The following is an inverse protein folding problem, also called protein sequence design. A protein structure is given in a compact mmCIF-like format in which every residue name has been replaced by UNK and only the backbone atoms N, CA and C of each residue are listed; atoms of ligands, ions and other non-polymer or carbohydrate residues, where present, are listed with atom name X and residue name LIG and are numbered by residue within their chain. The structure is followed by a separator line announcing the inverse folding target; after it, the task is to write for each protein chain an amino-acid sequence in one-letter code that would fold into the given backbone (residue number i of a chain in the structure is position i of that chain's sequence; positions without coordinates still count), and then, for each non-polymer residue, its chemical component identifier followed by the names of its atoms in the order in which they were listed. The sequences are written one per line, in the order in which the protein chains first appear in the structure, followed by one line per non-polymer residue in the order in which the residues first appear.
data_IF_326494894691
#
_entry.id   IF_326494894691
#
_cell.length_a   1.000
_cell.length_b   1.000
_cell.length_c   1.000
_cell.angle_alpha   90.00
_cell.angle_beta   90.00
_cell.angle_gamma   90.00
#
_symmetry.space_group_name_H-M   'P 1'
#
loop_
_entity.id
_entity.type
_entity.pdbx_description
1 polymer ?
#
# COMPACT_ATOMS: atom_id res chain seq x y z
N UNK A 1 -16.32 15.19 22.48
CA UNK A 1 -15.16 16.03 21.82
C UNK A 1 -14.48 16.56 23.06
N UNK A 2 -12.68 16.30 22.88
CA UNK A 2 -11.44 16.66 23.59
C UNK A 2 -11.62 18.67 23.65
N UNK A 3 -11.62 19.31 24.79
CA UNK A 3 -11.46 20.86 24.39
C UNK A 3 -10.53 21.22 23.50
N UNK A 4 -9.27 20.49 23.56
CA UNK A 4 -8.15 20.70 22.62
C UNK A 4 -7.89 20.10 20.92
N UNK A 5 -9.29 20.17 20.65
CA UNK A 5 -9.27 19.33 19.08
C UNK A 5 -10.06 20.55 18.71
N UNK A 6 -9.54 20.34 17.17
CA UNK A 6 -9.98 21.99 16.82
C UNK A 6 -10.46 21.16 15.28
N UNK A 7 -11.65 21.91 15.31
CA UNK A 7 -12.76 21.20 14.71
C UNK A 7 -13.53 22.56 13.31
N UNK A 8 -13.21 22.73 12.37
CA UNK A 8 -13.51 23.45 11.33
C UNK A 8 -15.36 23.48 11.60
N UNK A 9 -15.91 24.75 11.56
CA UNK A 9 -17.64 24.81 11.41
C UNK A 9 -17.84 24.23 10.39
N UNK A 10 -17.58 23.95 9.07
CA UNK A 10 -18.69 23.45 8.32
C UNK A 10 -18.22 21.63 8.51
N UNK A 11 -17.37 21.46 9.04
CA UNK A 11 -17.25 19.51 9.07
C UNK A 11 -18.54 19.03 9.98
N UNK A 12 -18.80 18.16 9.01
CA UNK A 12 -20.00 17.50 9.77
C UNK A 12 -19.59 16.17 10.18
N UNK A 13 -20.10 15.46 11.75
CA UNK A 13 -19.91 14.80 12.21
C UNK A 13 -20.99 14.27 12.90
N UNK A 14 -20.76 12.79 12.87
CA UNK A 14 -22.20 12.08 13.04
C UNK A 14 -22.28 11.80 14.42
N UNK A 15 -23.52 11.16 14.86
CA UNK A 15 -23.82 11.09 16.61
C UNK A 15 -22.14 9.71 17.14
N UNK A 16 -22.55 10.16 18.15
CA UNK A 16 -21.73 9.03 18.96
C UNK A 16 -20.36 9.07 19.18
N UNK A 17 -19.63 10.38 17.99
CA UNK A 17 -18.46 10.21 17.49
C UNK A 17 -17.57 10.66 18.84
N UNK A 18 -16.34 10.14 19.20
CA UNK A 18 -15.13 10.27 20.02
C UNK A 18 -14.12 11.01 19.48
N UNK A 19 -13.80 12.28 19.60
CA UNK A 19 -12.94 12.84 19.58
C UNK A 19 -11.86 13.55 20.28
N UNK A 20 -10.65 13.28 20.15
CA UNK A 20 -10.00 12.79 20.90
C UNK A 20 -9.14 14.17 21.34
N UNK A 21 -7.43 14.18 21.62
CA UNK A 21 -7.12 15.26 22.54
C UNK A 21 -6.33 15.83 21.07
N UNK A 22 -6.11 17.20 20.48
CA UNK A 22 -5.09 17.39 19.52
C UNK A 22 -5.72 16.86 18.15
N UNK A 23 -6.82 16.48 17.83
CA UNK A 23 -7.57 16.13 16.79
C UNK A 23 -7.71 17.15 15.86
N UNK A 24 -7.48 17.28 14.69
CA UNK A 24 -7.67 18.07 13.60
C UNK A 24 -8.72 17.31 13.09
N UNK A 25 -9.88 18.24 12.23
CA UNK A 25 -10.95 18.05 11.36
C UNK A 25 -10.85 19.51 10.38
N UNK A 26 -10.66 19.02 9.29
CA UNK A 26 -10.81 20.63 8.38
C UNK A 26 -11.91 20.82 7.58
N UNK A 27 -12.01 21.78 6.80
CA UNK A 27 -13.42 22.31 6.03
C UNK A 27 -13.87 21.38 5.52
N UNK A 28 -15.38 21.30 5.90
CA UNK A 28 -15.99 20.27 4.22
C UNK A 28 -15.89 18.57 4.32
N UNK A 29 -15.11 18.17 5.98
CA UNK A 29 -15.09 16.95 6.44
C UNK A 29 -16.00 16.39 6.63
N UNK A 30 -16.80 15.01 6.22
CA UNK A 30 -18.22 14.07 6.68
C UNK A 30 -17.60 13.32 7.01
N UNK A 31 -17.73 12.68 8.48
CA UNK A 31 -17.30 11.74 9.27
C UNK A 31 -18.77 11.05 9.74
N UNK A 32 -18.93 9.70 9.22
CA UNK A 32 -20.05 9.00 10.01
C UNK A 32 -20.42 8.80 11.32
N UNK A 33 -21.25 7.53 11.82
CA UNK A 33 -21.81 7.63 13.17
C UNK A 33 -20.52 7.07 14.05
N UNK A 34 -20.53 6.79 15.58
CA UNK A 34 -19.62 6.35 15.95
C UNK A 34 -18.28 5.87 16.19
N UNK A 35 -17.72 7.42 15.27
CA UNK A 35 -16.21 7.50 14.70
C UNK A 35 -15.50 7.66 15.99
N UNK A 36 -14.32 7.12 16.19
CA UNK A 36 -13.61 7.03 16.77
C UNK A 36 -11.98 7.60 16.99
N UNK A 37 -11.64 9.03 17.19
CA UNK A 37 -10.33 9.57 16.93
C UNK A 37 -9.73 9.43 17.83
N UNK A 38 -8.38 9.27 18.07
CA UNK A 38 -7.94 9.25 18.99
C UNK A 38 -6.54 10.81 19.32
N UNK A 39 -5.62 10.67 19.52
CA UNK A 39 -5.38 11.81 19.97
C UNK A 39 -4.07 12.18 18.35
N UNK A 40 -4.03 13.35 18.22
CA UNK A 40 -3.37 13.91 16.73
C UNK A 40 -3.98 13.11 15.58
N UNK A 41 -4.59 12.33 15.49
CA UNK A 41 -5.47 12.33 14.56
C UNK A 41 -5.69 13.29 13.20
N UNK A 42 -5.45 13.61 11.85
CA UNK A 42 -5.63 14.67 11.18
C UNK A 42 -6.50 14.14 9.93
N UNK A 43 -7.91 15.06 9.66
CA UNK A 43 -8.21 14.71 8.73
C UNK A 43 -8.51 16.34 8.05
N UNK A 44 -8.03 16.00 6.49
CA UNK A 44 -8.19 16.62 5.54
C UNK A 44 -9.27 17.45 4.65
N UNK A 45 -9.50 18.25 4.45
CA UNK A 45 -10.35 19.04 3.50
C UNK A 45 -11.25 18.26 2.64
N UNK A 46 -12.70 18.29 2.64
CA UNK A 46 -13.33 17.38 1.97
C UNK A 46 -13.39 15.76 1.87
N UNK A 47 -12.47 15.20 2.91
CA UNK A 47 -12.44 13.74 3.20
C UNK A 47 -13.82 13.42 3.71
N UNK A 48 -14.35 12.31 3.23
CA UNK A 48 -15.37 11.29 3.52
C UNK A 48 -15.08 9.96 4.21
N UNK A 49 -16.09 10.09 5.41
CA UNK A 49 -15.61 8.73 5.99
C UNK A 49 -16.77 8.07 6.28
N UNK A 50 -17.36 7.02 6.62
CA UNK A 50 -18.28 6.00 6.88
C UNK A 50 -18.94 5.48 8.45
N UNK A 51 -19.00 5.26 8.86
CA UNK A 51 -19.76 4.56 10.08
C UNK A 51 -18.80 3.91 10.68
N UNK A 52 -18.59 3.49 11.66
CA UNK A 52 -18.10 3.28 12.76
C UNK A 52 -16.34 3.20 12.73
N UNK A 53 -15.42 4.17 12.04
CA UNK A 53 -14.29 4.64 12.02
C UNK A 53 -13.82 4.75 13.40
N UNK A 54 -12.18 3.84 12.82
CA UNK A 54 -11.37 4.31 13.78
C UNK A 54 -10.38 4.59 13.25
N UNK A 55 -9.18 5.74 14.42
CA UNK A 55 -8.14 5.86 14.00
C UNK A 55 -7.36 5.82 15.26
N UNK A 56 -6.02 5.40 15.02
CA UNK A 56 -4.95 5.35 16.31
C UNK A 56 -4.34 6.66 16.17
N UNK A 57 -3.48 7.30 17.08
CA UNK A 57 -2.51 8.16 17.28
C UNK A 57 -2.40 8.91 16.09
N UNK A 58 -1.57 9.91 15.76
CA UNK A 58 -1.27 9.84 14.45
C UNK A 58 -1.54 9.50 13.29
N UNK A 59 -2.76 9.05 12.81
CA UNK A 59 -3.63 8.97 11.51
C UNK A 59 -3.71 10.29 10.69
N UNK A 60 -3.58 9.68 9.22
CA UNK A 60 -3.48 11.34 8.56
C UNK A 60 -4.43 10.76 7.24
N UNK A 61 -5.97 11.31 6.96
CA UNK A 61 -6.48 11.14 5.84
C UNK A 61 -6.02 12.20 5.10
N UNK A 62 -5.53 12.44 3.92
CA UNK A 62 -5.37 13.21 3.40
C UNK A 62 -7.09 14.33 2.49
N UNK A 63 -6.70 15.11 1.83
CA UNK A 63 -7.99 15.69 1.49
C UNK A 63 -8.59 14.93 0.21
N UNK A 64 -10.42 14.83 0.25
CA UNK A 64 -11.01 14.52 -0.24
C UNK A 64 -10.68 12.47 -0.98
N UNK A 65 -9.76 12.49 0.37
CA UNK A 65 -9.73 10.66 0.71
C UNK A 65 -11.57 10.14 1.03
N UNK A 66 -11.78 9.41 0.80
CA UNK A 66 -12.91 8.26 0.22
C UNK A 66 -12.94 7.00 1.73
N UNK A 67 -13.03 7.03 2.77
CA UNK A 67 -13.01 5.38 3.24
C UNK A 67 -14.70 5.61 3.70
N UNK A 68 -14.53 3.83 3.55
CA UNK A 68 -16.31 3.16 3.95
C UNK A 68 -16.15 3.03 4.90
N UNK A 69 -17.38 1.95 5.67
CA UNK A 69 -17.55 1.89 6.98
C UNK A 69 -16.81 1.08 7.53
N UNK A 70 -16.67 1.06 8.81
CA UNK A 70 -15.90 -0.23 9.88
C UNK A 70 -14.15 -0.04 9.42
N UNK A 71 -13.52 1.02 8.79
CA UNK A 71 -11.98 1.57 8.29
C UNK A 71 -11.48 1.57 9.60
N UNK A 72 -10.23 0.83 9.61
CA UNK A 72 -9.59 0.96 11.04
C UNK A 72 -7.77 1.24 10.61
N UNK A 73 -7.52 2.60 11.18
CA UNK A 73 -6.09 3.07 10.75
C UNK A 73 -5.53 2.94 12.48
N UNK A 74 -4.03 2.14 11.81
CA UNK A 74 -3.26 2.12 13.30
C UNK A 74 -2.57 3.34 13.21
N UNK A 75 -1.57 3.27 14.51
CA UNK A 75 -0.31 4.49 14.40
C UNK A 75 0.32 5.31 13.25
N UNK A 76 0.21 6.12 13.10
CA UNK A 76 0.79 6.70 12.16
C UNK A 76 0.68 6.74 10.73
N UNK A 77 -0.04 5.44 10.11
CA UNK A 77 -1.01 5.16 8.93
C UNK A 77 -1.45 6.28 8.04
N UNK A 78 -0.53 7.00 6.69
CA UNK A 78 -1.14 7.72 6.28
C UNK A 78 -1.46 7.66 4.75
N UNK A 79 -2.78 8.16 4.26
CA UNK A 79 -3.91 7.85 3.19
C UNK A 79 -3.82 9.21 2.74
N UNK A 80 -3.55 9.25 1.78
CA UNK A 80 -3.67 10.01 0.36
C UNK A 80 -2.35 11.13 0.36
N UNK A 81 -1.12 10.54 0.85
CA UNK A 81 -0.24 11.08 0.28
C UNK A 81 0.51 11.03 -1.23
N UNK A 82 1.02 12.33 -1.22
CA UNK A 82 1.48 12.41 -2.96
C UNK A 82 2.34 11.01 -3.38
N UNK A 83 1.56 10.82 -4.64
CA UNK A 83 2.14 9.90 -5.18
C UNK A 83 3.52 10.59 -5.93
N UNK A 84 5.06 9.03 -5.80
CA UNK A 84 6.44 9.15 -6.49
C UNK A 84 6.15 9.93 -8.06
N UNK A 85 5.52 10.46 -8.16
CA UNK A 85 5.81 10.78 -9.44
C UNK A 85 6.67 12.34 -10.14
N UNK A 86 7.51 12.28 -11.20
CA UNK A 86 8.63 12.68 -11.35
C UNK A 86 9.18 13.07 -13.05
N UNK A 87 9.26 14.01 -13.57
CA UNK A 87 9.23 14.04 -14.94
C UNK A 87 10.93 14.66 -15.16
N UNK A 88 11.56 14.48 -16.57
CA UNK A 88 12.95 15.52 -16.54
C UNK A 88 12.12 16.61 -17.37
N UNK A 89 12.51 18.03 -16.79
CA UNK A 89 12.73 18.93 -17.61
C UNK A 89 13.66 18.76 -19.22
N UNK A 90 13.51 19.72 -19.85
CA UNK A 90 14.81 19.91 -20.71
C UNK A 90 16.00 20.13 -20.24
N UNK A 91 15.98 20.88 -18.93
CA UNK A 91 18.04 20.84 -18.22
C UNK A 91 18.05 19.51 -17.43
N UNK A 92 17.39 18.72 -17.88
CA UNK A 92 17.34 17.35 -17.20
C UNK A 92 16.85 17.23 -15.67
N UNK A 93 16.45 18.33 -15.02
CA UNK A 93 15.93 18.33 -13.64
C UNK A 93 14.56 17.58 -13.42
N UNK A 94 14.83 17.23 -12.10
CA UNK A 94 13.33 16.62 -11.85
C UNK A 94 12.15 17.54 -11.71
N UNK A 95 11.07 17.49 -12.38
CA UNK A 95 9.87 18.32 -12.09
C UNK A 95 8.64 17.51 -11.51
N UNK A 96 8.59 17.75 -10.23
CA UNK A 96 7.01 17.00 -9.60
C UNK A 96 5.51 17.50 -10.51
N UNK A 97 5.22 15.92 -10.73
CA UNK A 97 4.04 15.81 -10.93
C UNK A 97 2.89 15.64 -10.54
N UNK A 98 1.56 16.44 -10.55
CA UNK A 98 0.61 16.87 -9.45
C UNK A 98 -0.24 15.31 -9.45
N UNK A 99 -0.70 15.04 -7.96
CA UNK A 99 -1.09 14.11 -8.24
C UNK A 99 -2.95 14.40 -7.26
N UNK A 100 -3.84 14.70 -7.94
CA UNK A 100 -4.76 15.62 -8.22
C UNK A 100 -6.18 13.90 -7.57
N UNK A 101 -5.98 12.96 -8.17
CA UNK A 101 -6.65 12.07 -7.48
C UNK A 101 -6.60 11.42 -6.09
N UNK A 102 -7.65 11.59 -5.19
CA UNK A 102 -8.00 10.92 -3.98
C UNK A 102 -7.78 9.13 -3.80
N UNK A 103 -7.21 9.00 -2.62
CA UNK A 103 -7.14 7.44 -2.22
C UNK A 103 -8.91 7.01 -1.73
N UNK A 104 -9.73 5.89 -2.61
CA UNK A 104 -10.73 4.96 -2.14
C UNK A 104 -10.36 3.94 -1.29
N UNK A 105 -10.82 3.56 0.01
CA UNK A 105 -10.78 2.78 0.82
C UNK A 105 -12.34 2.40 1.01
N UNK A 106 -12.87 0.87 0.36
CA UNK A 106 -13.45 0.74 0.45
C UNK A 106 -14.10 -0.17 2.47
N UNK A 107 -15.21 -1.09 2.98
CA UNK A 107 -15.41 -1.06 3.72
C UNK A 107 -15.06 -2.45 4.44
N UNK A 108 -14.95 -2.24 5.97
CA UNK A 108 -13.82 -3.54 6.42
C UNK A 108 -12.27 -3.27 6.16
N UNK A 109 -11.88 -2.72 5.08
CA UNK A 109 -10.10 -2.45 5.91
C UNK A 109 -9.81 -1.62 6.56
N UNK A 110 -8.35 -2.76 7.03
CA UNK A 110 -7.44 -2.23 8.43
C UNK A 110 -6.29 -1.80 7.98
N UNK A 111 -5.35 -0.55 8.27
CA UNK A 111 -4.22 -0.54 7.46
C UNK A 111 -3.29 -0.37 8.90
N UNK A 112 -2.24 -1.40 9.22
CA UNK A 112 -1.80 -0.98 10.27
C UNK A 112 -0.39 0.28 10.53
N UNK A 113 0.41 0.11 11.55
CA UNK A 113 1.38 1.29 11.84
C UNK A 113 2.32 1.72 10.56
N UNK A 114 1.91 2.91 10.67
CA UNK A 114 3.24 3.64 9.30
C UNK A 114 3.06 3.14 8.12
N UNK A 115 1.92 2.49 7.53
CA UNK A 115 1.80 2.30 6.00
C UNK A 115 1.25 3.28 5.70
N UNK A 116 1.34 3.59 4.46
CA UNK A 116 1.70 4.81 3.32
C UNK A 116 0.54 3.83 2.07
N UNK A 117 -0.58 4.87 1.86
CA UNK A 117 -1.53 4.80 0.95
C UNK A 117 -1.41 6.32 -0.37
N UNK A 118 -0.81 6.00 -1.37
CA UNK A 118 -0.22 7.34 -2.12
C UNK A 118 -1.68 7.55 -2.79
N UNK A 119 -2.41 8.57 -3.23
CA UNK A 119 -2.97 9.30 -4.26
C UNK A 119 -2.26 9.18 -5.84
N UNK A 120 -3.22 9.37 -6.51
CA UNK A 120 -2.49 9.55 -8.32
C UNK A 120 -2.86 10.37 -8.86
N UNK A 121 -2.42 10.73 -10.39
CA UNK A 121 -2.36 11.07 -11.13
C UNK A 121 -3.61 11.73 -12.07
N UNK A 122 -3.72 10.34 -12.49
CA UNK A 122 -4.84 10.30 -13.54
C UNK A 122 -5.77 9.09 -12.88
N UNK A 123 -5.66 8.27 -12.70
CA UNK A 123 -6.90 6.90 -11.73
C UNK A 123 -6.81 6.79 -10.23
N UNK A 124 -7.43 6.61 -9.74
CA UNK A 124 -7.59 6.72 -8.38
C UNK A 124 -6.94 5.64 -7.50
N UNK A 125 -5.93 5.45 -6.34
CA UNK A 125 -5.58 4.85 -5.62
C UNK A 125 -6.45 3.71 -5.14
N UNK A 126 -7.02 2.30 -5.43
CA UNK A 126 -8.23 1.54 -4.63
C UNK A 126 -7.79 0.87 -3.72
N UNK A 127 -8.41 0.87 -2.36
CA UNK A 127 -8.38 -0.32 -1.64
C UNK A 127 -10.02 -1.10 -1.42
N UNK A 128 -9.98 -2.56 -1.94
CA UNK A 128 -11.17 -3.48 -2.06
C UNK A 128 -11.48 -3.53 -0.33
N UNK A 129 -12.85 -3.83 -0.51
CA UNK A 129 -13.60 -4.17 1.20
C UNK A 129 -12.60 -5.76 1.47
N UNK A 130 -12.23 -5.59 2.72
CA UNK A 130 -12.12 -6.75 3.59
C UNK A 130 -10.50 -6.82 4.09
N UNK A 131 -9.70 -5.91 2.68
CA UNK A 131 -8.59 -6.13 2.90
C UNK A 131 -7.70 -5.84 3.99
N UNK A 132 -6.74 -6.43 4.46
CA UNK A 132 -5.77 -6.22 5.56
C UNK A 132 -4.34 -5.59 5.27
N UNK A 133 -3.83 -4.88 5.91
CA UNK A 133 -2.43 -4.46 5.36
C UNK A 133 -1.87 -4.06 6.58
N UNK A 134 -0.62 -4.69 6.90
CA UNK A 134 0.13 -4.60 7.94
C UNK A 134 1.12 -3.55 8.05
N UNK A 135 2.07 -3.33 9.10
CA UNK A 135 3.15 -2.49 9.29
C UNK A 135 4.12 -2.19 8.23
N UNK A 136 4.08 -1.01 7.84
CA UNK A 136 5.06 -0.18 7.05
C UNK A 136 5.15 -0.62 5.59
N UNK A 137 3.56 -0.89 5.10
CA UNK A 137 3.69 -1.26 3.60
C UNK A 137 3.64 -0.07 3.12
N UNK A 138 4.01 0.16 1.80
CA UNK A 138 3.82 1.21 0.78
C UNK A 138 3.22 0.83 -0.69
N UNK A 139 1.67 1.36 -0.26
CA UNK A 139 0.82 1.37 -1.48
C UNK A 139 1.43 2.65 -2.79
N UNK A 140 1.71 2.40 -3.51
CA UNK A 140 2.28 3.51 -4.52
C UNK A 140 0.88 4.06 -5.40
N UNK A 141 0.92 5.28 -5.81
CA UNK A 141 0.13 5.77 -6.50
C UNK A 141 -0.88 5.08 -7.70
N UNK A 142 -2.41 5.33 -7.79
CA UNK A 142 -3.14 4.66 -9.02
C UNK A 142 -3.15 2.78 -8.90
N UNK A 143 -2.54 2.52 -7.69
CA UNK A 143 -2.83 0.61 -7.42
C UNK A 143 -4.32 0.30 -7.65
N UNK A 144 -4.11 -0.56 -7.68
CA UNK A 144 -6.02 -1.68 -7.42
C UNK A 144 -5.77 -2.40 -6.30
N UNK A 145 -5.73 -2.64 -5.08
CA UNK A 145 -6.16 -3.49 -4.45
C UNK A 145 -7.07 -4.32 -4.16
N UNK A 146 -7.47 -5.55 -5.02
CA UNK A 146 -9.49 -6.51 -4.50
C UNK A 146 -9.66 -6.50 -2.91
N UNK A 147 -10.51 -7.43 -3.26
CA UNK A 147 -11.33 -7.75 -1.64
C UNK A 147 -10.92 -9.15 -0.90
N UNK A 148 -10.55 -8.78 0.26
CA UNK A 148 -10.26 -9.93 1.22
C UNK A 148 -8.75 -10.06 1.07
N UNK A 149 -7.83 -9.55 0.88
CA UNK A 149 -6.60 -9.76 0.26
C UNK A 149 -5.40 -9.29 1.50
N UNK A 150 -4.29 -9.66 1.73
CA UNK A 150 -3.84 -9.74 2.79
C UNK A 150 -2.29 -9.15 2.41
N UNK A 151 -1.68 -7.94 2.53
CA UNK A 151 -0.62 -7.25 2.85
C UNK A 151 0.38 -7.16 3.83
N UNK A 152 1.77 -8.16 4.09
CA UNK A 152 1.99 -8.66 5.29
C UNK A 152 3.38 -7.62 5.05
N UNK A 153 3.87 -6.70 6.45
CA UNK A 153 4.52 -6.00 6.89
C UNK A 153 6.11 -5.68 5.51
N UNK A 154 5.96 -4.46 5.30
CA UNK A 154 7.08 -4.19 4.62
C UNK A 154 7.11 -4.37 2.97
N UNK A 155 5.46 -5.09 2.62
CA UNK A 155 5.21 -5.16 1.01
C UNK A 155 5.19 -3.46 0.35
N UNK A 156 5.76 -3.48 -0.49
CA UNK A 156 6.18 -1.89 -1.23
C UNK A 156 5.47 -2.35 -2.83
N UNK A 157 4.22 -1.73 -2.97
CA UNK A 157 3.54 -1.86 -4.19
C UNK A 157 4.45 -0.71 -5.30
N UNK A 158 4.68 -0.71 -6.15
CA UNK A 158 4.88 0.51 -7.45
C UNK A 158 3.74 0.90 -7.62
N UNK A 159 3.66 1.95 -8.43
CA UNK A 159 2.57 2.67 -9.17
C UNK A 159 2.01 1.97 -10.28
N UNK A 160 0.40 2.20 -10.18
CA UNK A 160 -0.52 1.45 -11.43
C UNK A 160 -0.44 -0.44 -11.22
N UNK A 161 -0.22 -0.98 -9.73
CA UNK A 161 0.10 -2.20 -9.66
C UNK A 161 -1.92 -2.89 -9.93
N UNK A 162 -1.89 -3.77 -9.93
CA UNK A 162 -3.51 -4.31 -10.11
C UNK A 162 -2.86 -5.63 -9.35
N UNK A 163 -3.91 -5.62 -7.99
CA UNK A 163 -3.75 -7.08 -6.85
C UNK A 163 -5.32 -7.09 -7.21
N UNK A 164 -5.48 -8.84 -7.58
CA UNK A 164 -6.84 -9.16 -7.33
C UNK A 164 -7.43 -9.49 -5.97
N UNK A 165 -8.19 -10.62 -6.11
CA UNK A 165 -9.28 -10.51 -4.52
C UNK A 165 -8.33 -11.76 -3.73
N UNK A 166 -8.52 -11.75 -2.79
CA UNK A 166 -7.88 -13.41 -1.81
C UNK A 166 -6.30 -13.14 -2.05
N UNK A 167 -5.55 -12.33 -2.36
CA UNK A 167 -4.29 -12.58 -2.56
C UNK A 167 -3.61 -12.01 -1.98
N UNK A 168 -2.23 -12.96 -1.57
CA UNK A 168 -1.20 -12.80 -0.30
C UNK A 168 -0.02 -12.87 -0.36
N UNK A 169 0.08 -11.24 -0.20
CA UNK A 169 1.38 -10.56 -0.28
C UNK A 169 1.96 -11.16 0.98
N UNK A 170 3.55 -11.57 0.77
CA UNK A 170 4.13 -12.30 2.41
C UNK A 170 5.22 -11.02 2.69
N UNK A 171 5.80 -10.99 3.78
CA UNK A 171 6.73 -9.81 4.33
C UNK A 171 7.76 -9.80 3.32
N UNK A 172 7.75 -8.21 2.70
CA UNK A 172 9.06 -7.62 2.17
C UNK A 172 9.21 -8.19 0.55
N UNK A 173 7.72 -8.39 0.29
CA UNK A 173 7.42 -8.79 -0.95
C UNK A 173 7.60 -7.46 -1.66
N UNK A 174 8.33 -7.09 -3.02
CA UNK A 174 8.28 -6.05 -3.67
C UNK A 174 7.62 -6.09 -4.94
N UNK A 175 6.75 -4.84 -5.65
CA UNK A 175 6.23 -5.35 -6.91
C UNK A 175 6.16 -4.32 -7.90
N UNK A 176 7.54 -4.46 -9.38
CA UNK A 176 6.99 -3.89 -9.97
C UNK A 176 5.99 -2.97 -10.55
N UNK A 177 5.97 -1.77 -10.83
CA UNK A 177 4.40 -0.84 -11.17
C UNK A 177 4.01 -1.43 -12.91
N UNK A 178 2.89 -1.48 -13.11
CA UNK A 178 2.05 -1.74 -13.75
C UNK A 178 1.47 -3.24 -14.35
N UNK A 179 2.28 -3.77 -13.30
CA UNK A 179 1.62 -5.22 -13.10
C UNK A 179 0.48 -5.84 -12.37
N UNK A 180 -0.11 -7.16 -12.57
CA UNK A 180 -0.89 -7.36 -12.60
C UNK A 180 -0.78 -8.95 -11.40
N UNK A 181 -1.41 -8.99 -10.64
CA UNK A 181 -1.64 -10.26 -9.72
C UNK A 181 -2.80 -10.72 -9.65
N UNK A 182 -2.77 -12.37 -10.46
CA UNK A 182 -4.19 -12.90 -10.03
C UNK A 182 -5.09 -13.08 -9.12
N UNK A 183 -6.33 -12.89 -8.70
CA UNK A 183 -6.99 -13.86 -7.59
C UNK A 183 -6.37 -14.81 -7.15
N UNK A 184 -6.47 -15.18 -5.69
CA UNK A 184 -5.75 -16.11 -4.67
C UNK A 184 -4.43 -16.55 -4.98
N UNK A 185 -3.76 -15.97 -5.64
CA UNK A 185 -2.29 -15.43 -5.87
C UNK A 185 -1.22 -15.63 -4.52
N UNK A 186 -0.45 -16.19 -4.43
CA UNK A 186 0.34 -16.27 -2.97
C UNK A 186 2.16 -16.02 -3.68
N UNK A 187 2.42 -14.73 -2.98
CA UNK A 187 3.45 -14.64 -3.19
C UNK A 187 4.73 -14.57 -1.59
N UNK A 188 5.79 -15.97 -2.00
CA UNK A 188 6.40 -15.70 -0.75
C UNK A 188 7.44 -14.64 -0.06
N UNK A 189 7.70 -14.60 1.15
CA UNK A 189 8.68 -13.76 1.73
C UNK A 189 9.50 -13.31 1.07
N UNK A 190 10.11 -11.66 0.88
CA UNK A 190 11.42 -11.42 0.10
C UNK A 190 11.05 -11.88 -1.30
N UNK A 191 10.31 -11.71 -1.98
CA UNK A 191 9.85 -12.31 -3.50
C UNK A 191 9.88 -10.83 -3.98
N UNK A 192 10.72 -10.84 -5.54
CA UNK A 192 10.54 -9.56 -6.55
C UNK A 192 9.78 -9.92 -7.20
N UNK A 193 9.03 -9.09 -7.26
CA UNK A 193 8.08 -9.45 -8.20
C UNK A 193 7.80 -8.63 -9.75
N UNK A 194 8.49 -9.17 -10.89
CA UNK A 194 8.89 -8.35 -11.66
C UNK A 194 8.22 -8.38 -13.59
N UNK A 195 6.66 -8.70 -13.46
CA UNK A 195 5.77 -8.96 -13.87
C UNK A 195 4.51 -9.81 -13.75
N UNK A 196 3.63 -10.22 -14.13
CA UNK A 196 2.07 -10.11 -14.34
C UNK A 196 2.26 -11.93 -13.33
N UNK A 197 1.55 -12.14 -12.54
CA UNK A 197 0.98 -13.61 -11.74
C UNK A 197 -0.34 -14.15 -12.20
N UNK A 198 -0.27 -15.14 -12.43
CA UNK A 198 -1.54 -16.18 -12.86
C UNK A 198 -2.67 -16.00 -11.63
N UNK A 199 -3.89 -16.45 -11.40
CA UNK A 199 -4.72 -16.18 -10.69
C UNK A 199 -4.06 -17.75 -9.98
N UNK A 200 -4.27 -18.04 -8.38
CA UNK A 200 -3.89 -18.81 -7.98
C UNK A 200 -2.47 -19.18 -7.89
N UNK A 201 -1.83 -18.69 -8.59
CA UNK A 201 -0.05 -19.15 -8.79
C UNK A 201 0.30 -18.96 -6.95
N UNK A 202 1.68 -19.71 -6.88
CA UNK A 202 2.12 -19.70 -5.66
C UNK A 202 3.63 -19.55 -5.93
N UNK A 203 4.23 -18.33 -6.02
CA UNK A 203 5.72 -17.78 -6.60
C UNK A 203 6.68 -17.50 -5.68
N UNK A 204 7.67 -17.57 -5.65
CA UNK A 204 8.87 -17.51 -4.74
C UNK A 204 10.04 -16.87 -5.31
N UNK A 205 10.75 -16.17 -5.24
CA UNK A 205 12.23 -15.62 -5.15
C UNK A 205 12.85 -14.71 -3.95
N UNK A 206 13.93 -15.29 -3.70
CA UNK A 206 15.12 -15.35 -2.85
C UNK A 206 15.03 -15.86 -1.40
N UNK A 207 14.59 -17.06 -1.29
CA UNK A 207 14.65 -18.24 -0.47
C UNK A 207 15.91 -17.98 0.53
N UNK A 208 16.00 -18.07 1.63
CA UNK A 208 17.35 -18.17 2.76
C UNK A 208 17.54 -19.42 2.90
N UNK A 209 19.38 -19.62 2.60
CA UNK A 209 19.42 -21.28 2.43
C UNK A 209 20.30 -20.72 3.48
N UNK A 210 21.20 -22.31 3.42
CA UNK A 210 22.48 -22.34 4.81
C UNK A 210 23.75 -21.44 4.39
N UNK A 211 24.39 -20.36 5.22
CA UNK A 211 25.40 -19.68 4.71
C UNK A 211 26.80 -20.21 3.85
N UNK A 212 27.24 -21.16 3.96
CA UNK A 212 28.01 -21.99 3.24
C UNK A 212 27.32 -22.37 1.85
N UNK A 213 26.55 -22.65 2.03
CA UNK A 213 25.56 -23.27 0.76
C UNK A 213 25.59 -21.87 -0.62
N UNK A 214 24.92 -20.62 0.44
CA UNK A 214 24.74 -19.78 -0.20
C UNK A 214 26.32 -19.10 -0.86
N UNK A 215 26.73 -19.16 -0.17
CA UNK A 215 28.61 -18.86 -0.47
C UNK A 215 28.85 -19.30 -1.54
N UNK A 216 28.34 -20.92 -1.92
CA UNK A 216 28.81 -21.89 -3.32
C UNK A 216 28.07 -21.24 -4.07
N UNK A 217 26.66 -20.71 -4.10
CA UNK A 217 26.11 -20.20 -4.89
C UNK A 217 26.45 -19.21 -5.94
N UNK A 218 26.29 -18.01 -4.52
CA UNK A 218 27.33 -16.52 -4.97
C UNK A 218 28.36 -16.82 -6.09
N UNK A 219 29.43 -17.94 -5.38
CA UNK A 219 30.78 -18.02 -6.02
C UNK A 219 30.74 -18.49 -8.00
N UNK A 220 29.05 -19.20 -7.63
CA UNK A 220 29.21 -19.98 -9.29
C UNK A 220 28.05 -19.15 -10.13
N UNK A 221 27.31 -18.29 -9.70
CA UNK A 221 26.27 -17.27 -10.29
C UNK A 221 27.02 -16.36 -11.62
N UNK A 222 28.31 -16.15 -11.12
CA UNK A 222 28.88 -15.05 -11.85
C UNK A 222 29.52 -15.91 -13.82
N UNK A 223 29.92 -17.46 -12.78
CA UNK A 223 30.21 -18.48 -13.94
C UNK A 223 29.19 -19.66 -14.83
N UNK A 224 27.82 -19.09 -14.06
CA UNK A 224 27.33 -19.61 -14.62
C UNK A 224 26.75 -19.87 -16.55
N UNK A 225 27.49 -18.63 -16.92
CA UNK A 225 27.41 -18.83 -18.64
C UNK A 225 28.34 -19.58 -18.98
N UNK A 226 29.33 -19.75 -18.51
CA UNK A 226 30.51 -20.66 -18.73
C UNK A 226 30.60 -21.74 -18.73
N UNK A 227 29.72 -21.92 -17.39
CA UNK A 227 29.06 -23.70 -17.44
C UNK A 227 28.34 -24.35 -18.31
N UNK A 228 27.44 -23.22 -18.91
CA UNK A 228 26.49 -23.47 -19.40
C UNK A 228 26.81 -23.75 -20.90
N UNK A 229 27.80 -23.17 -21.42
CA UNK A 229 28.21 -22.80 -22.43
C UNK A 229 29.40 -24.64 -22.50
N UNK A 230 30.13 -24.95 -21.63
CA UNK A 230 30.80 -26.03 -21.41
C UNK A 230 30.29 -27.54 -21.19
N UNK A 231 28.43 -27.52 -20.72
CA UNK A 231 27.49 -28.37 -20.98
C UNK A 231 27.28 -29.10 -22.32
N UNK A 232 26.86 -27.90 -23.27
CA UNK A 232 26.20 -27.78 -24.02
C UNK A 232 27.50 -28.61 -25.00
N UNK A 233 28.85 -27.87 -24.73
CA UNK A 233 29.86 -28.20 -25.91
C UNK A 233 30.35 -29.95 -25.44
N UNK A 234 29.49 -30.39 -24.77
CA UNK A 234 29.72 -31.89 -24.05
C UNK A 234 29.10 -32.70 -24.54
N UNK A 235 27.41 -32.03 -24.58
CA UNK A 235 26.59 -33.05 -24.55
C UNK A 235 26.36 -33.07 -26.39
N UNK A 236 26.90 -32.24 -27.09
CA UNK A 236 27.14 -32.39 -28.74
C UNK A 236 28.38 -33.22 -29.44
N UNK A 237 29.03 -33.56 -28.58
CA UNK A 237 29.69 -35.01 -28.83
C UNK A 237 29.69 -36.26 -28.68
N UNK A 238 28.63 -36.32 -28.02
CA UNK A 238 28.12 -37.96 -27.87
C UNK A 238 26.85 -37.98 -28.64
#
# INVERSE_FOLDING_TARGET
MHATAVVHPSAKIGAGAHIGPYVVIDQDVEIGRDAVLLAHVVIYRGARIGDNFFAHAHAVVREGCQLGDRVLLQNGAVIGADGFGFAKDDSGHWYKILQPEPVIIEDDVEIQANSCVDRASVEKTRIGRGTKIDNLVQIGHGSRIGEHSLLTSQVGLAGSTEVGNNVILTGQVGVVGHCKIGDGAIVTPQSGVAGDIEAGAIVSGAPAVDHKLWLKYSALLSRLPEIARAVRAKASKD
#
